data_IF_734445960974
#
_entry.id   IF_734445960974
#
_cell.length_a   1.000
_cell.length_b   1.000
_cell.length_c   1.000
_cell.angle_alpha   90.00
_cell.angle_beta   90.00
_cell.angle_gamma   90.00
#
_symmetry.space_group_name_H-M   'P 1'
#
loop_
_entity.id
_entity.type
_entity.pdbx_description
1 polymer ?
#
# COMPACT_ATOMS: atom_id res chain seq x y z
N UNK A 1 -15.05 -5.29 18.58
CA UNK A 1 -13.90 -6.32 17.65
C UNK A 1 -13.49 -5.23 16.66
N UNK A 2 -12.29 -5.80 15.76
CA UNK A 2 -11.84 -5.37 14.70
C UNK A 2 -11.25 -6.44 13.61
N UNK A 3 -11.11 -5.74 12.32
CA UNK A 3 -11.14 -6.84 10.71
C UNK A 3 -9.63 -6.04 10.86
N UNK A 4 -8.97 -6.84 10.26
CA UNK A 4 -7.55 -6.67 10.20
C UNK A 4 -7.38 -6.92 8.65
N UNK A 5 -6.67 -5.80 7.46
CA UNK A 5 -6.81 -6.99 6.18
C UNK A 5 -5.40 -6.54 5.62
N UNK A 6 -4.82 -7.98 5.29
CA UNK A 6 -2.87 -7.69 4.67
C UNK A 6 -3.03 -8.29 3.16
N UNK A 7 -2.80 -7.64 2.72
CA UNK A 7 -2.99 -7.75 1.16
C UNK A 7 -1.17 -8.03 0.78
N UNK A 8 -0.57 -9.30 1.42
CA UNK A 8 0.42 -9.51 0.79
C UNK A 8 1.01 -10.10 -0.56
N UNK A 9 2.09 -10.04 -1.70
CA UNK A 9 2.90 -10.28 -2.41
C UNK A 9 1.63 -11.85 -2.80
N UNK A 10 2.13 -12.93 -1.54
CA UNK A 10 1.34 -14.02 -2.13
C UNK A 10 0.05 -14.26 -2.10
N UNK A 11 -0.16 -13.33 -1.06
CA UNK A 11 -1.57 -14.27 -0.24
C UNK A 11 -2.31 -12.73 0.32
N UNK A 12 -3.47 -12.66 0.42
CA UNK A 12 -4.29 -11.98 1.28
C UNK A 12 -4.68 -12.53 1.96
N UNK A 13 -4.50 -12.03 3.76
CA UNK A 13 -5.44 -12.62 4.87
C UNK A 13 -6.34 -11.58 5.84
N UNK A 14 -7.41 -11.98 6.93
CA UNK A 14 -8.36 -11.00 6.91
C UNK A 14 -8.20 -11.91 8.27
N UNK A 15 -8.19 -11.14 9.35
CA UNK A 15 -8.15 -11.78 10.96
C UNK A 15 -9.04 -10.93 11.75
N UNK A 16 -9.99 -11.43 11.93
CA UNK A 16 -10.72 -10.55 13.44
C UNK A 16 -10.21 -10.91 14.72
N UNK A 17 -10.36 -9.33 15.11
CA UNK A 17 -9.38 -9.83 16.44
C UNK A 17 -10.08 -9.17 17.20
N UNK A 18 -9.97 -9.32 18.82
CA UNK A 18 -10.71 -8.65 19.76
C UNK A 18 -9.83 -7.54 20.22
N UNK A 19 -10.71 -7.13 21.64
CA UNK A 19 -9.98 -5.67 22.47
C UNK A 19 -9.19 -5.74 23.38
N UNK A 20 -8.18 -7.34 23.62
CA UNK A 20 -7.36 -7.86 23.94
C UNK A 20 -6.20 -8.57 22.60
N UNK A 21 -5.94 -7.72 21.54
CA UNK A 21 -5.27 -7.92 20.28
C UNK A 21 -5.21 -9.66 20.15
N UNK A 22 -6.22 -10.23 20.48
CA UNK A 22 -5.96 -11.34 20.29
C UNK A 22 -6.99 -11.91 18.79
N UNK A 23 -6.52 -12.65 17.80
CA UNK A 23 -6.71 -13.19 17.04
C UNK A 23 -7.93 -14.15 17.42
N UNK A 24 -9.24 -14.06 17.01
CA UNK A 24 -10.57 -14.94 17.02
C UNK A 24 -10.36 -16.29 15.67
N UNK A 25 -10.65 -15.55 14.86
CA UNK A 25 -10.39 -16.06 13.55
C UNK A 25 -9.63 -15.19 12.57
N UNK A 26 -8.70 -16.19 11.52
CA UNK A 26 -8.05 -15.58 10.69
C UNK A 26 -7.94 -16.22 9.32
N UNK A 27 -8.51 -16.33 8.16
CA UNK A 27 -8.64 -16.81 6.60
C UNK A 27 -7.73 -15.71 5.80
N UNK A 28 -7.56 -17.15 5.20
CA UNK A 28 -5.71 -16.40 3.92
C UNK A 28 -6.51 -17.00 2.53
N UNK A 29 -6.26 -16.18 1.79
CA UNK A 29 -6.26 -17.02 0.30
C UNK A 29 -5.21 -16.58 -0.51
N UNK A 30 -4.51 -17.41 -1.60
CA UNK A 30 -3.10 -17.33 -2.70
C UNK A 30 -3.63 -16.33 -3.54
N UNK A 31 -2.33 -15.50 -3.48
CA UNK A 31 -2.87 -14.70 -5.00
C UNK A 31 -1.36 -15.50 -5.93
N UNK A 32 -2.02 -15.30 -6.96
CA UNK A 32 -1.03 -15.91 -8.10
C UNK A 32 -0.36 -14.60 -8.87
N UNK A 33 1.29 -14.56 -8.62
CA UNK A 33 2.19 -13.30 -9.07
C UNK A 33 2.60 -13.99 -10.92
N UNK A 34 2.42 -13.19 -11.67
CA UNK A 34 2.78 -13.06 -13.17
C UNK A 34 3.92 -12.70 -13.58
N UNK A 35 4.73 -13.37 -13.81
CA UNK A 35 6.86 -13.13 -14.57
C UNK A 35 6.55 -13.18 -15.91
N UNK A 36 5.75 -12.54 -17.19
CA UNK A 36 5.87 -12.41 -18.40
C UNK A 36 6.74 -11.86 -19.16
N UNK A 37 7.87 -11.66 -18.23
CA UNK A 37 9.51 -11.37 -18.52
C UNK A 37 10.38 -11.02 -17.24
N UNK A 38 11.46 -11.71 -17.86
CA UNK A 38 12.41 -11.79 -16.61
C UNK A 38 12.90 -10.56 -15.92
N UNK A 39 12.46 -10.47 -14.88
CA UNK A 39 12.78 -9.06 -14.57
C UNK A 39 11.09 -8.67 -14.12
N UNK A 40 10.41 -9.07 -14.59
CA UNK A 40 8.48 -8.50 -14.40
C UNK A 40 7.75 -8.99 -13.26
N UNK A 41 7.49 -8.39 -12.64
CA UNK A 41 6.81 -9.21 -11.70
C UNK A 41 5.02 -8.03 -11.40
N UNK A 42 4.34 -9.03 -11.65
CA UNK A 42 2.64 -8.66 -12.12
C UNK A 42 1.72 -9.00 -11.26
N UNK A 43 0.34 -8.51 -11.07
CA UNK A 43 -0.54 -8.94 -10.46
C UNK A 43 -1.76 -8.25 -10.94
N UNK A 44 -2.93 -9.20 -11.34
CA UNK A 44 -4.58 -8.60 -11.62
C UNK A 44 -4.88 -8.22 -10.24
N UNK A 45 -4.88 -6.37 -9.84
CA UNK A 45 -5.50 -5.79 -8.57
C UNK A 45 -7.39 -6.47 -8.68
N UNK A 46 -8.02 -7.01 -9.78
CA UNK A 46 -9.12 -7.68 -10.09
C UNK A 46 -9.40 -8.66 -9.05
N UNK A 47 -7.89 -9.48 -9.20
CA UNK A 47 -7.93 -10.98 -8.52
C UNK A 47 -7.40 -10.58 -6.82
N UNK A 48 -6.93 -9.85 -6.84
CA UNK A 48 -6.90 -9.33 -4.90
C UNK A 48 -8.38 -9.00 -4.51
N UNK A 49 -8.97 -8.32 -5.38
CA UNK A 49 -10.67 -8.34 -5.02
C UNK A 49 -11.38 -9.02 -4.54
N UNK A 50 -10.97 -10.21 -5.95
CA UNK A 50 -12.11 -11.64 -5.27
C UNK A 50 -11.40 -11.96 -4.46
N UNK A 51 -9.98 -12.23 -4.14
CA UNK A 51 -9.68 -12.98 -3.42
C UNK A 51 -10.29 -12.46 -1.87
N UNK A 52 -9.77 -11.21 -1.61
CA UNK A 52 -10.86 -10.85 -0.37
C UNK A 52 -11.80 -10.83 -0.23
N UNK A 53 -13.21 -10.87 -1.17
CA UNK A 53 -14.48 -11.27 -0.91
C UNK A 53 -14.34 -12.92 -0.89
N UNK A 54 -14.11 -13.31 -1.20
CA UNK A 54 -13.90 -15.05 -0.79
C UNK A 54 -13.40 -15.40 0.84
N UNK A 55 -12.16 -14.46 1.10
CA UNK A 55 -11.62 -14.40 2.63
C UNK A 55 -12.99 -13.61 3.69
N UNK A 56 -13.30 -12.46 2.87
CA UNK A 56 -14.74 -11.96 3.70
C UNK A 56 -15.76 -12.87 3.73
N UNK A 57 -16.48 -13.71 2.75
CA UNK A 57 -17.33 -14.70 2.88
C UNK A 57 -17.28 -16.36 3.85
N UNK A 58 -15.71 -16.67 3.74
CA UNK A 58 -15.81 -17.60 4.74
C UNK A 58 -15.65 -17.20 6.08
N UNK A 59 -14.64 -15.74 6.73
CA UNK A 59 -14.88 -15.42 7.65
C UNK A 59 -16.48 -14.80 8.36
N UNK A 60 -17.10 -14.68 7.81
CA UNK A 60 -18.63 -13.98 7.83
C UNK A 60 -19.32 -15.70 8.59
N UNK A 61 -19.27 -16.64 7.54
CA UNK A 61 -19.43 -17.82 8.60
C UNK A 61 -19.01 -18.20 9.18
N UNK A 62 -17.96 -18.23 9.73
CA UNK A 62 -16.97 -19.11 10.46
C UNK A 62 -17.13 -17.86 12.02
N UNK A 63 -17.59 -17.03 11.97
CA UNK A 63 -17.57 -15.89 13.18
C UNK A 63 -18.97 -15.05 12.82
N UNK A 64 -20.10 -16.05 11.98
CA UNK A 64 -21.07 -15.43 12.11
C UNK A 64 -21.83 -14.77 13.25
N UNK A 65 -21.92 -14.86 14.54
CA UNK A 65 -22.13 -14.30 15.93
C UNK A 65 -21.10 -13.11 16.23
N UNK A 66 -20.22 -13.07 15.79
CA UNK A 66 -19.47 -11.97 16.03
C UNK A 66 -19.41 -10.64 14.96
N UNK A 67 -19.59 -11.06 13.83
CA UNK A 67 -19.19 -9.75 12.79
C UNK A 67 -20.28 -8.66 12.75
N UNK A 68 -21.53 -8.82 13.30
CA UNK A 68 -22.28 -7.67 14.16
C UNK A 68 -21.49 -6.92 15.13
N UNK A 69 -20.63 -7.44 15.89
CA UNK A 69 -19.80 -6.65 17.19
C UNK A 69 -18.48 -5.64 16.59
N UNK A 70 -18.48 -5.51 15.23
CA UNK A 70 -16.77 -4.92 14.43
C UNK A 70 -17.24 -3.59 14.26
N UNK A 71 -16.27 -3.08 14.64
CA UNK A 71 -15.92 -1.65 15.07
C UNK A 71 -15.47 -1.14 13.80
N UNK A 72 -14.53 -1.08 13.28
CA UNK A 72 -13.69 -0.94 12.33
C UNK A 72 -13.03 -2.07 11.93
N UNK A 73 -12.48 -1.26 10.18
CA UNK A 73 -11.16 -2.29 9.62
C UNK A 73 -10.42 -1.44 9.29
N UNK A 74 -9.01 -1.93 9.25
CA UNK A 74 -7.62 -1.94 8.72
C UNK A 74 -7.33 -2.49 8.00
N UNK A 75 -6.52 -2.01 7.01
CA UNK A 75 -5.82 -2.24 5.93
C UNK A 75 -4.50 -2.05 5.81
N UNK A 76 -3.95 -2.93 5.46
CA UNK A 76 -2.50 -3.21 5.44
C UNK A 76 -2.23 -4.12 3.94
N UNK A 77 -0.57 -3.69 3.60
CA UNK A 77 -0.40 -4.07 1.89
C UNK A 77 0.76 -4.02 1.93
N UNK A 78 1.88 -4.80 0.64
CA UNK A 78 2.38 -4.72 -0.10
C UNK A 78 2.66 -3.32 -0.70
N UNK A 79 3.63 -2.62 -0.32
CA UNK A 79 4.21 -1.26 -0.36
C UNK A 79 4.41 -1.05 -2.25
N UNK A 80 4.74 0.29 -2.56
CA UNK A 80 5.39 0.24 -3.96
C UNK A 80 4.44 0.01 -5.34
N UNK A 81 3.48 -0.97 -5.43
CA UNK A 81 2.93 -1.07 -6.60
C UNK A 81 2.05 0.23 -6.92
N UNK A 82 2.36 -0.15 -8.34
CA UNK A 82 1.84 0.71 -9.16
C UNK A 82 0.54 0.60 -9.61
N UNK A 83 -0.25 0.93 -9.69
CA UNK A 83 -1.91 0.16 -9.50
C UNK A 83 -2.72 1.70 -10.52
N UNK A 84 -2.34 1.47 -12.33
CA UNK A 84 -2.57 2.75 -12.91
C UNK A 84 -4.82 2.48 -12.82
N UNK A 85 -5.57 3.96 -12.36
CA UNK A 85 -7.08 3.35 -12.63
C UNK A 85 -7.64 4.17 -12.98
N UNK A 86 -8.61 4.13 -14.17
CA UNK A 86 -9.68 4.58 -14.83
C UNK A 86 -10.63 5.20 -14.47
N UNK A 87 -11.12 6.27 -15.10
CA UNK A 87 -12.43 7.20 -14.77
C UNK A 87 -13.84 6.05 -14.06
N UNK A 88 -13.65 4.93 -14.84
CA UNK A 88 -14.90 3.73 -14.19
C UNK A 88 -13.79 3.03 -13.06
N UNK A 89 -13.30 3.55 -12.29
CA UNK A 89 -12.80 2.84 -11.19
C UNK A 89 -12.30 1.28 -11.47
N UNK A 90 -11.71 1.42 -12.72
CA UNK A 90 -10.94 -0.29 -12.88
C UNK A 90 -9.93 -0.11 -13.25
N UNK A 91 -9.07 -0.94 -12.88
CA UNK A 91 -7.75 -0.90 -13.86
C UNK A 91 -7.20 -0.95 -14.91
N UNK A 92 -6.45 -0.07 -14.97
CA UNK A 92 -6.11 -0.16 -17.03
C UNK A 92 -5.59 -1.29 -17.14
N UNK A 93 -4.26 -2.06 -16.50
CA UNK A 93 -3.64 -2.99 -16.41
C UNK A 93 -3.29 -3.52 -15.39
N UNK A 94 -2.59 -4.91 -15.27
CA UNK A 94 -1.79 -5.21 -14.10
C UNK A 94 -1.18 -4.47 -13.21
N UNK A 95 -0.92 -4.68 -12.12
CA UNK A 95 -0.39 -3.26 -11.02
C UNK A 95 1.23 -4.40 -11.33
N UNK A 96 2.18 -3.05 -11.20
CA UNK A 96 3.98 -3.68 -11.35
C UNK A 96 4.23 -3.90 -9.97
N UNK A 97 4.28 -5.08 -9.34
CA UNK A 97 4.71 -5.04 -7.98
C UNK A 97 6.21 -4.29 -7.13
N UNK A 98 6.43 -4.30 -6.22
CA UNK A 98 7.76 -3.78 -5.63
C UNK A 98 9.16 -4.83 -5.88
N UNK A 99 8.83 -5.90 -6.64
CA UNK A 99 10.35 -6.69 -6.78
C UNK A 99 10.28 -6.74 -8.50
N UNK A 100 9.61 -6.09 -8.76
CA UNK A 100 9.97 -5.58 -10.02
C UNK A 100 11.10 -4.76 -10.74
N UNK A 101 11.50 -5.39 -11.41
CA UNK A 101 13.41 -4.49 -11.97
C UNK A 101 13.04 -3.73 -13.37
N UNK A 102 11.66 -4.13 -14.31
CA UNK A 102 11.78 -2.97 -15.40
C UNK A 102 12.20 -1.50 -15.50
N UNK A 103 12.29 -0.81 -14.39
CA UNK A 103 12.53 0.40 -14.41
C UNK A 103 13.61 0.75 -13.92
N UNK A 104 14.89 -0.04 -13.68
CA UNK A 104 15.93 0.47 -13.29
C UNK A 104 16.52 1.03 -13.97
N UNK A 105 16.77 1.52 -15.29
CA UNK A 105 17.20 2.49 -15.98
C UNK A 105 16.27 3.80 -15.58
N UNK A 106 15.09 3.48 -15.21
CA UNK A 106 14.37 5.34 -14.75
C UNK A 106 14.84 5.50 -13.35
N UNK A 107 14.95 4.60 -12.50
CA UNK A 107 16.11 4.52 -11.03
C UNK A 107 17.39 5.11 -11.10
N UNK A 108 17.71 4.49 -12.10
CA UNK A 108 19.47 5.27 -12.28
C UNK A 108 19.36 6.50 -12.83
N UNK A 109 18.78 7.04 -13.75
CA UNK A 109 18.46 8.34 -14.23
C UNK A 109 18.05 9.32 -12.98
N UNK A 110 17.39 8.86 -12.57
CA UNK A 110 16.18 9.62 -11.45
C UNK A 110 17.77 10.15 -10.16
N UNK A 111 18.55 8.93 -9.80
CA UNK A 111 19.87 8.99 -9.05
C UNK A 111 20.82 9.94 -9.33
N UNK A 112 20.92 10.08 -10.92
CA UNK A 112 21.62 11.09 -11.13
C UNK A 112 21.57 12.30 -11.22
N UNK A 113 20.61 12.02 -12.35
CA UNK A 113 20.12 13.46 -12.32
C UNK A 113 19.64 14.55 -11.51
N UNK A 114 19.05 13.94 -10.83
CA UNK A 114 18.28 14.00 -8.98
C UNK A 114 18.58 13.97 -7.88
N UNK A 115 19.89 13.67 -7.34
CA UNK A 115 20.33 12.86 -6.28
C UNK A 115 19.92 13.59 -4.79
N UNK A 116 19.55 15.17 -4.81
CA UNK A 116 19.13 15.64 -3.76
C UNK A 116 17.78 15.55 -3.73
N UNK A 117 17.18 15.34 -4.20
CA UNK A 117 15.16 14.77 -3.99
C UNK A 117 15.64 13.08 -3.24
N UNK A 118 16.68 12.62 -2.65
CA UNK A 118 16.90 11.50 -1.91
C UNK A 118 16.67 12.08 -0.44
N UNK A 119 17.14 13.58 -0.17
CA UNK A 119 17.28 13.50 0.93
C UNK A 119 15.78 14.21 1.55
N UNK A 120 15.29 14.19 0.62
CA UNK A 120 13.80 14.69 1.01
C UNK A 120 12.67 13.94 0.70
N UNK A 121 12.92 12.75 0.09
CA UNK A 121 12.07 11.22 -0.23
C UNK A 121 12.09 10.33 1.08
N UNK A 122 13.36 10.61 1.62
CA UNK A 122 13.94 9.94 2.42
C UNK A 122 14.73 8.45 1.72
N UNK A 123 14.58 8.45 0.52
CA UNK A 123 15.18 7.35 -0.05
C UNK A 123 15.54 7.23 -1.47
N UNK A 124 16.49 6.63 -1.75
CA UNK A 124 17.11 6.28 -3.35
C UNK A 124 15.89 6.42 -4.09
N UNK A 125 16.07 6.48 -5.30
CA UNK A 125 15.03 5.74 -6.06
C UNK A 125 15.49 4.43 -6.74
N UNK A 126 14.64 3.65 -5.96
CA UNK A 126 14.60 1.99 -6.64
C UNK A 126 13.89 1.65 -7.58
N UNK A 127 13.98 0.98 -8.49
CA UNK A 127 13.10 0.04 -9.05
C UNK A 127 11.85 -0.44 -9.44
N UNK A 128 11.94 -0.80 -7.94
CA UNK A 128 10.93 -1.43 -6.99
C UNK A 128 9.58 -0.50 -6.36
N UNK A 129 9.97 1.02 -6.20
CA UNK A 129 9.12 1.84 -6.34
C UNK A 129 8.24 2.65 -7.35
N UNK A 130 7.56 3.05 -7.08
CA UNK A 130 5.89 3.80 -7.72
C UNK A 130 6.59 4.63 -8.55
N UNK A 131 7.37 5.75 -8.43
CA UNK A 131 7.46 6.78 -9.40
C UNK A 131 8.90 6.14 -10.45
N UNK A 132 9.48 5.60 -10.29
CA UNK A 132 10.58 5.10 -11.55
C UNK A 132 9.69 4.40 -12.07
N UNK A 133 8.45 3.77 -11.62
CA UNK A 133 7.93 2.50 -12.35
C UNK A 133 6.84 3.62 -13.31
N UNK A 134 6.52 4.76 -12.78
CA UNK A 134 5.48 5.43 -13.33
C UNK A 134 6.39 6.23 -14.78
N UNK A 135 7.56 6.66 -14.42
CA UNK A 135 8.63 7.21 -15.46
C UNK A 135 8.24 5.74 -16.79
N UNK A 136 8.58 4.67 -15.87
CA UNK A 136 8.53 3.76 -16.99
C UNK A 136 7.74 3.70 -17.74
N UNK A 137 6.49 3.59 -17.60
CA UNK A 137 5.14 3.71 -18.06
C UNK A 137 4.50 4.49 -18.72
N UNK A 138 4.77 5.65 -18.35
CA UNK A 138 4.51 6.95 -19.34
C UNK A 138 5.76 6.82 -20.48
N UNK A 139 6.81 6.11 -20.49
CA UNK A 139 7.60 6.02 -21.74
C UNK A 139 7.23 4.69 -22.67
N UNK A 140 7.03 3.50 -22.17
CA UNK A 140 6.66 2.40 -22.78
C UNK A 140 5.55 1.83 -22.95
N UNK A 141 4.40 2.87 -22.16
CA UNK A 141 3.14 2.15 -22.12
C UNK A 141 2.13 3.64 -22.46
N UNK A 142 2.42 4.30 -23.41
CA UNK A 142 1.81 5.83 -23.10
C UNK A 142 -0.15 5.64 -22.88
N UNK A 143 -0.34 4.33 -23.98
CA UNK A 143 -1.82 4.75 -23.90
C UNK A 143 -2.37 4.10 -22.61
N UNK A 144 -1.58 3.48 -21.99
CA UNK A 144 -2.68 2.53 -20.31
C UNK A 144 -1.98 4.16 -19.53
N UNK A 145 -1.09 5.03 -19.68
CA UNK A 145 -0.83 5.95 -18.90
C UNK A 145 -1.90 6.88 -19.36
N UNK A 146 -2.37 7.52 -20.65
CA UNK A 146 -3.52 8.05 -21.10
C UNK A 146 -4.82 7.99 -20.23
N UNK A 147 -4.98 6.50 -20.87
CA UNK A 147 -6.10 5.89 -19.92
C UNK A 147 -6.21 5.90 -18.21
N UNK A 148 -5.26 5.86 -17.68
CA UNK A 148 -5.36 6.53 -16.13
C UNK A 148 -5.86 7.41 -15.91
N UNK A 149 -6.55 7.76 -14.77
CA UNK A 149 -7.01 8.69 -14.06
C UNK A 149 -6.53 9.08 -12.48
N UNK A 150 -6.27 7.82 -11.68
CA UNK A 150 -5.85 7.93 -10.61
C UNK A 150 -4.36 7.09 -10.70
N UNK A 151 -3.43 7.44 -10.01
CA UNK A 151 -2.40 6.26 -9.27
C UNK A 151 -2.99 5.69 -8.28
N UNK A 152 -3.03 4.76 -7.37
CA UNK A 152 -3.19 3.70 -6.34
C UNK A 152 -2.11 3.11 -5.42
N UNK A 153 -1.94 2.51 -4.36
CA UNK A 153 -1.25 1.53 -3.79
C UNK A 153 -2.21 0.47 -3.96
N UNK A 154 -1.96 -1.29 -3.60
CA UNK A 154 -2.51 -2.35 -3.36
C UNK A 154 -3.80 -2.43 -2.39
N UNK A 155 -3.25 -1.81 -1.29
CA UNK A 155 -3.97 -1.79 -0.31
C UNK A 155 -5.59 -0.54 -0.70
N UNK A 156 -4.55 0.75 -1.58
CA UNK A 156 -5.59 1.53 -1.49
C UNK A 156 -6.61 1.27 -2.45
N UNK A 157 -6.46 0.71 -3.52
CA UNK A 157 -7.49 0.25 -4.56
C UNK A 157 -8.40 -1.12 -3.59
N UNK A 158 -7.97 -1.70 -3.12
CA UNK A 158 -8.99 -2.60 -1.88
C UNK A 158 -10.09 -1.82 -1.24
N UNK A 159 -9.47 -0.66 -1.08
CA UNK A 159 -10.15 0.44 -0.13
C UNK A 159 -11.24 0.99 -1.35
N UNK A 160 -10.70 1.60 -2.20
CA UNK A 160 -11.77 1.70 -3.49
C UNK A 160 -12.53 1.25 -3.43
N UNK A 161 -12.82 -0.10 -3.84
CA UNK A 161 -13.44 -1.34 -3.81
C UNK A 161 -14.29 -1.31 -2.89
N UNK A 162 -14.58 -1.38 -1.40
CA UNK A 162 -15.34 -1.51 -0.53
C UNK A 162 -15.73 -0.08 -0.43
N UNK A 163 -15.17 1.05 0.00
CA UNK A 163 -15.77 2.29 0.07
C UNK A 163 -16.12 3.80 -1.17
N UNK A 164 -15.46 3.52 -1.88
CA UNK A 164 -15.07 4.22 -3.14
C UNK A 164 -14.35 5.25 -3.06
N UNK A 165 -13.65 5.46 -1.75
CA UNK A 165 -12.59 6.59 -1.55
C UNK A 165 -11.38 6.08 -2.13
N UNK A 166 -11.03 7.18 -2.70
CA UNK A 166 -9.89 7.76 -3.50
C UNK A 166 -8.83 8.31 -2.49
N UNK A 167 -8.04 7.17 -1.74
CA UNK A 167 -6.86 7.91 -0.59
C UNK A 167 -5.66 6.82 -0.45
N UNK A 168 -5.05 7.60 0.35
CA UNK A 168 -3.64 6.66 0.49
C UNK A 168 -2.85 7.12 1.88
N UNK A 169 -2.06 6.29 2.33
CA UNK A 169 -1.35 7.18 4.08
C UNK A 169 0.07 6.87 3.71
N UNK A 170 0.39 7.80 4.39
CA UNK A 170 1.56 8.30 4.63
C UNK A 170 2.80 7.64 4.61
N UNK A 171 2.61 6.37 4.77
CA UNK A 171 3.54 5.32 5.13
C UNK A 171 3.44 4.46 3.97
N UNK A 172 2.76 4.55 2.88
CA UNK A 172 2.73 3.83 1.22
C UNK A 172 3.38 4.92 0.65
N UNK A 173 2.56 6.45 1.01
CA UNK A 173 3.11 7.58 0.13
C UNK A 173 4.37 7.61 0.02
N UNK A 174 5.31 7.34 1.04
CA UNK A 174 6.76 7.38 1.58
C UNK A 174 7.49 6.73 0.76
N UNK A 175 7.02 5.23 0.61
CA UNK A 175 7.68 4.60 -0.46
C UNK A 175 7.53 4.86 -2.04
N UNK A 176 6.60 5.82 -2.26
CA UNK A 176 6.62 5.85 -3.48
C UNK A 176 7.58 6.65 -4.23
N UNK A 177 8.14 7.44 -3.58
CA UNK A 177 9.26 8.18 -3.91
C UNK A 177 8.75 9.43 -4.51
N UNK A 178 7.87 9.83 -4.22
CA UNK A 178 7.08 11.00 -4.66
C UNK A 178 6.40 11.84 -3.85
N UNK A 179 6.95 11.18 -2.28
CA UNK A 179 6.47 12.34 -1.26
C UNK A 179 7.73 13.01 -0.47
N UNK A 180 7.35 14.23 -0.39
CA UNK A 180 8.33 15.02 0.88
C UNK A 180 7.55 14.68 2.26
N UNK A 181 9.10 13.47 2.93
CA UNK A 181 8.30 13.14 3.98
C UNK A 181 8.33 13.79 5.27
N UNK A 182 9.04 14.69 5.07
CA UNK A 182 9.14 16.24 6.27
C UNK A 182 8.08 16.91 6.17
N UNK A 183 7.50 17.16 4.99
CA UNK A 183 6.11 17.65 4.94
C UNK A 183 4.91 16.74 5.42
N UNK A 184 4.70 15.77 4.92
CA UNK A 184 3.91 14.29 4.89
C UNK A 184 2.80 14.63 3.90
N UNK A 185 3.53 15.12 2.53
CA UNK A 185 2.56 15.49 1.30
C UNK A 185 3.75 15.47 -0.03
N UNK A 186 2.41 15.08 -0.91
CA UNK A 186 3.27 14.88 -2.52
C UNK A 186 4.10 15.84 -2.88
N UNK A 187 5.31 15.55 -3.34
CA UNK A 187 6.36 17.14 -3.54
C UNK A 187 6.40 16.92 -5.44
N UNK A 188 5.68 18.00 -5.92
CA UNK A 188 5.48 18.39 -6.76
C UNK A 188 6.79 18.33 -7.93
N UNK A 189 7.60 18.30 -7.77
CA UNK A 189 9.48 18.26 -8.40
C UNK A 189 8.89 17.08 -8.56
N UNK A 190 9.19 16.38 -7.69
CA UNK A 190 9.11 14.54 -8.01
C UNK A 190 7.57 13.84 -8.88
N UNK A 191 6.96 14.58 -8.60
CA UNK A 191 5.64 14.00 -9.36
C UNK A 191 6.27 14.38 -10.78
N UNK A 192 6.27 15.67 -11.34
CA UNK A 192 6.43 16.38 -11.97
C UNK A 192 7.72 15.43 -12.98
N UNK A 193 8.66 15.22 -12.68
CA UNK A 193 9.98 14.52 -12.83
C UNK A 193 9.65 12.85 -13.54
N UNK A 194 8.98 12.49 -12.58
CA UNK A 194 7.90 11.18 -12.62
C UNK A 194 7.28 11.36 -13.92
N UNK A 195 7.18 12.34 -15.13
CA UNK A 195 5.99 12.76 -15.46
C UNK A 195 3.88 12.04 -15.17
N UNK A 196 4.08 12.12 -13.52
CA UNK A 196 2.77 11.93 -13.25
C UNK A 196 2.04 12.59 -12.93
N UNK A 197 2.40 14.20 -13.72
CA UNK A 197 1.10 15.13 -13.50
C UNK A 197 -0.05 15.04 -14.13
N UNK A 198 -0.50 14.26 -14.91
CA UNK A 198 -1.56 14.47 -15.12
C UNK A 198 -2.60 12.94 -14.88
N UNK A 199 -1.85 12.25 -13.66
CA UNK A 199 -2.58 11.50 -12.64
C UNK A 199 -3.00 12.35 -11.54
N UNK A 200 -4.40 11.85 -11.13
CA UNK A 200 -4.45 12.45 -9.64
C UNK A 200 -4.36 11.44 -8.96
N UNK A 201 -3.36 12.18 -7.77
CA UNK A 201 -2.57 11.62 -6.68
C UNK A 201 -3.80 11.30 -5.69
N UNK A 202 -4.02 9.95 -5.13
CA UNK A 202 -4.37 10.55 -3.82
C UNK A 202 -4.19 10.87 -3.13
N UNK A 203 -5.80 11.37 -1.81
CA UNK A 203 -5.68 12.52 -0.69
C UNK A 203 -4.44 11.21 0.48
N UNK A 204 -4.03 11.90 0.95
CA UNK A 204 -2.49 11.40 2.17
C UNK A 204 -3.63 11.80 3.69
N UNK A 205 -3.67 10.80 4.03
CA UNK A 205 -4.38 10.55 5.65
C UNK A 205 -3.05 9.78 6.59
N UNK A 206 -2.89 9.93 7.73
CA UNK A 206 -2.32 9.54 8.59
C UNK A 206 -2.83 7.98 9.08
N UNK A 207 -2.08 6.60 9.06
CA UNK A 207 -2.36 5.27 8.95
C UNK A 207 -3.99 5.33 9.55
N UNK A 208 -3.88 5.80 11.22
CA UNK A 208 -4.93 5.58 11.97
C UNK A 208 -6.37 6.50 11.75
N UNK A 209 -6.44 7.43 10.91
CA UNK A 209 -7.27 8.26 10.47
C UNK A 209 -8.63 7.34 9.87
N UNK A 210 -9.87 7.42 10.02
CA UNK A 210 -10.68 7.41 9.27
C UNK A 210 -10.73 7.90 7.61
N UNK A 211 -10.87 6.48 6.88
CA UNK A 211 -10.49 6.91 5.70
C UNK A 211 -11.60 6.67 4.49
N UNK A 212 -12.63 5.76 5.11
CA UNK A 212 -13.78 5.44 3.55
C UNK A 212 -15.04 4.75 4.99
N UNK A 213 -16.02 4.76 4.48
CA UNK A 213 -16.85 4.30 5.11
C UNK A 213 -17.47 2.83 3.99
N UNK A 214 -17.52 1.86 4.73
CA UNK A 214 -17.92 0.43 4.06
C UNK A 214 -19.20 0.55 3.04
N UNK A 215 -19.44 -0.19 1.96
CA UNK A 215 -20.78 -0.11 1.34
C UNK A 215 -21.67 -0.96 1.25
N UNK A 216 -22.66 -0.31 1.50
CA UNK A 216 -23.88 -1.00 2.62
C UNK A 216 -24.26 -2.39 2.05
N UNK A 217 -24.22 -2.88 0.83
CA UNK A 217 -23.84 -3.81 -0.08
C UNK A 217 -23.23 -5.17 0.80
N UNK A 218 -21.74 -4.54 1.64
CA UNK A 218 -20.50 -5.52 1.88
C UNK A 218 -21.19 -5.28 3.53
N UNK A 219 -21.73 -4.72 3.84
CA UNK A 219 -22.54 -4.57 5.18
C UNK A 219 -23.58 -5.90 5.27
N UNK A 220 -24.23 -5.76 4.57
CA UNK A 220 -25.30 -6.81 4.16
C UNK A 220 -24.86 -7.74 4.47
N UNK A 221 -23.75 -8.50 2.87
CA UNK A 221 -23.28 -9.68 2.69
C UNK A 221 -23.02 -10.38 3.77
N UNK A 222 -21.82 -9.17 4.80
CA UNK A 222 -20.99 -9.89 5.46
C UNK A 222 -21.21 -9.95 6.74
N UNK A 223 -23.20 -9.67 7.10
CA UNK A 223 -23.20 -9.32 8.27
C UNK A 223 -22.70 -7.83 9.34
N UNK A 224 -21.77 -7.13 8.61
CA UNK A 224 -21.35 -6.28 8.89
C UNK A 224 -22.52 -4.81 9.39
N UNK A 225 -21.58 -4.49 10.92
CA UNK A 225 -22.79 -2.80 10.85
C UNK A 225 -22.37 -1.95 9.73
N UNK A 226 -24.24 -1.36 9.57
CA UNK A 226 -23.81 -0.11 8.84
C UNK A 226 -23.23 0.84 9.33
N UNK A 227 -22.36 1.34 8.44
CA UNK A 227 -21.39 2.77 8.48
C UNK A 227 -20.64 2.59 9.21
N UNK A 228 -19.71 1.06 8.93
CA UNK A 228 -18.65 0.41 9.51
C UNK A 228 -17.56 1.66 8.76
N UNK A 229 -16.16 2.14 9.57
CA UNK A 229 -15.45 2.54 9.62
C UNK A 229 -13.87 1.74 8.61
N UNK A 230 -13.77 2.51 7.54
CA UNK A 230 -12.43 1.73 6.79
C UNK A 230 -11.12 2.43 7.36
N UNK A 231 -10.13 2.19 7.64
CA UNK A 231 -8.75 3.15 8.28
C UNK A 231 -8.14 3.39 6.85
N UNK A 232 -7.36 4.71 7.35
CA UNK A 232 -6.71 4.58 5.69
C UNK A 232 -5.29 3.64 5.64
N UNK A 233 -5.61 2.59 6.71
CA UNK A 233 -4.13 1.80 6.80
C UNK A 233 -2.81 1.98 6.44
N UNK A 234 -2.14 0.95 6.32
CA UNK A 234 -0.41 1.63 5.96
C UNK A 234 0.03 0.33 5.33
N UNK A 235 1.38 0.57 4.54
CA UNK A 235 2.33 -0.20 4.07
C UNK A 235 2.65 -1.45 5.47
N UNK A 236 2.65 -2.60 4.74
CA UNK A 236 2.68 -4.11 5.39
C UNK A 236 4.26 -3.94 6.26
N UNK A 237 5.41 -3.25 6.29
CA UNK A 237 6.51 -3.11 6.86
C UNK A 237 6.24 -2.60 8.45
N UNK A 238 5.37 -0.90 7.88
CA UNK A 238 4.74 0.09 8.89
C UNK A 238 3.86 -1.03 9.94
N UNK A 239 2.65 -1.76 9.41
CA UNK A 239 1.61 -2.38 9.88
C UNK A 239 2.34 -3.19 10.80
N UNK A 240 2.93 -4.27 10.24
CA UNK A 240 4.20 -5.11 11.11
C UNK A 240 4.82 -4.77 12.55
N UNK A 241 5.13 -3.18 11.89
CA UNK A 241 6.44 -2.81 13.35
C UNK A 241 5.04 -2.39 14.00
N UNK A 242 3.78 -2.47 14.12
CA UNK A 242 3.00 -1.95 15.07
C UNK A 242 2.60 -3.29 16.18
N UNK A 243 2.17 -4.08 14.86
CA UNK A 243 2.03 -5.44 15.47
C UNK A 243 3.11 -5.96 16.55
N UNK A 244 4.27 -5.95 16.27
CA UNK A 244 5.05 -6.51 17.28
C UNK A 244 5.35 -5.62 18.37
N UNK A 245 5.01 -4.38 18.08
CA UNK A 245 5.23 -3.81 19.33
C UNK A 245 6.26 -2.68 18.98
N UNK A 246 6.96 -2.59 18.09
CA UNK A 246 8.04 -1.46 17.21
C UNK A 246 7.54 0.02 17.58
N UNK A 247 7.00 0.62 18.45
CA UNK A 247 6.81 1.93 17.93
C UNK A 247 7.20 2.86 18.89
N UNK A 248 8.35 2.87 19.13
CA UNK A 248 9.41 3.76 19.42
C UNK A 248 10.73 3.72 19.36
N UNK A 249 11.88 4.24 19.50
CA UNK A 249 13.26 4.52 19.33
C UNK A 249 14.17 3.20 19.82
N UNK A 250 13.68 2.27 21.20
CA UNK A 250 13.72 1.14 21.28
C UNK A 250 14.01 -0.41 20.59
N UNK A 251 12.66 -0.33 20.52
CA UNK A 251 12.24 -1.36 19.71
C UNK A 251 12.65 -1.27 18.24
N UNK A 252 12.87 -2.60 17.47
CA UNK A 252 12.57 -2.54 16.06
C UNK A 252 12.65 -4.08 15.94
N UNK A 253 12.82 -4.51 14.94
CA UNK A 253 13.07 -6.02 14.09
C UNK A 253 13.62 -6.37 13.10
N UNK A 254 13.98 -7.75 13.07
CA UNK A 254 14.58 -8.24 12.06
C UNK A 254 13.77 -8.70 11.35
N UNK A 255 13.28 -8.85 9.98
CA UNK A 255 12.32 -10.07 8.71
C UNK A 255 13.36 -10.73 8.56
N UNK A 256 13.07 -11.87 8.14
CA UNK A 256 14.30 -13.23 7.89
C UNK A 256 13.63 -13.53 6.48
N UNK A 257 13.33 -13.70 5.60
CA UNK A 257 13.02 -14.91 4.17
C UNK A 257 13.98 -14.88 3.49
N UNK A 258 13.59 -14.30 1.81
CA UNK A 258 14.23 -14.34 0.66
C UNK A 258 15.04 -13.45 0.89
N UNK A 259 14.57 -12.26 1.51
CA UNK A 259 15.78 -11.08 1.36
C UNK A 259 15.20 -10.54 3.06
N UNK A 260 16.07 -9.93 4.03
CA UNK A 260 16.30 -9.23 5.04
C UNK A 260 15.93 -7.83 5.29
N UNK A 261 15.36 -7.75 6.34
CA UNK A 261 14.86 -5.84 6.33
C UNK A 261 15.30 -6.25 7.95
N UNK A 262 15.93 -4.79 8.25
CA UNK A 262 15.88 -4.65 9.74
C UNK A 262 15.24 -2.92 9.79
N UNK A 263 14.47 -3.06 10.48
CA UNK A 263 13.27 -1.88 11.08
C UNK A 263 13.39 -1.03 12.35
N UNK A 264 14.09 0.14 12.37
CA UNK A 264 13.91 0.69 13.51
C UNK A 264 13.34 1.96 13.51
N UNK A 265 12.40 2.39 14.90
CA UNK A 265 11.56 3.68 14.85
C UNK A 265 12.54 4.82 15.24
N UNK A 266 12.25 5.80 14.39
CA UNK A 266 12.91 6.78 15.37
C UNK A 266 11.79 8.35 15.07
N UNK A 267 11.88 9.47 16.01
CA UNK A 267 11.43 10.01 16.12
C UNK A 267 11.73 11.47 15.61
N UNK A 268 12.35 11.42 14.49
CA UNK A 268 12.86 12.47 13.88
C UNK A 268 12.60 12.31 12.12
N UNK A 269 12.82 13.07 11.30
CA UNK A 269 13.07 12.29 10.15
C UNK A 269 14.34 12.83 9.70
N UNK A 270 14.82 11.56 9.65
CA UNK A 270 16.44 11.67 9.56
C UNK A 270 17.17 10.93 8.23
N UNK A 271 17.26 11.60 7.31
CA UNK A 271 16.95 10.48 6.00
C UNK A 271 19.08 10.56 5.82
N UNK A 272 19.15 9.51 5.48
CA UNK A 272 20.89 9.08 5.30
C UNK A 272 20.76 7.91 3.52
N UNK A 273 20.45 8.58 2.64
CA UNK A 273 20.60 7.75 1.57
C UNK A 273 21.90 7.62 1.15
N UNK A 274 23.26 8.56 1.37
CA UNK A 274 24.41 8.54 1.35
C UNK A 274 24.90 6.60 1.77
N UNK A 275 24.07 6.28 2.62
CA UNK A 275 24.13 4.86 3.46
C UNK A 275 23.43 4.16 3.06
N UNK A 276 22.97 4.54 1.85
CA UNK A 276 21.37 3.53 1.52
C UNK A 276 20.39 2.90 2.87
N UNK A 277 20.23 3.73 3.62
CA UNK A 277 19.03 3.57 4.78
C UNK A 277 18.07 4.15 4.36
N UNK A 278 17.02 3.55 4.17
CA UNK A 278 15.43 4.14 3.75
C UNK A 278 14.75 4.66 4.87
N UNK A 279 14.53 5.74 4.90
CA UNK A 279 13.61 6.27 6.13
C UNK A 279 12.24 6.43 5.36
N UNK A 280 11.10 5.63 6.16
CA UNK A 280 9.34 6.35 6.00
C UNK A 280 8.92 6.62 7.41
N UNK A 281 8.22 7.00 7.00
CA UNK A 281 7.19 7.53 7.64
C UNK A 281 6.19 6.45 8.26
N UNK A 282 6.46 6.51 9.39
CA UNK A 282 5.91 5.60 10.46
C UNK A 282 4.37 5.38 10.57
N UNK A 283 4.00 4.32 11.08
CA UNK A 283 2.13 4.39 11.05
C UNK A 283 1.77 4.97 12.33
N UNK A 284 2.30 5.47 12.99
CA UNK A 284 2.07 6.52 14.07
C UNK A 284 2.46 7.59 13.73
N UNK A 285 1.77 8.58 14.07
CA UNK A 285 2.04 10.01 14.16
C UNK A 285 3.22 10.68 14.64
#
# INVERSE_FOLDING_TARGET
MFIGIDLGTSSIKIALIDYSDIVIECVSRSIITEHPKTGYSEQNPDIWFSALVDAFDELSLKSEQLMGQVEGVGLSGHMHAAVLINSADKPVSNAILWNDSRAVKEAHELNEKFPDLAEKTGVIAMPGFTGPKLLWLSRNKPDHFKQAKYILFAKDFLRLKLSGTVATDVTDAAGSWLLDQKKRNWDEDCVSICNADNLMLPDIFESPDPCGILKTEFSIRWKLPKGLVISAGGGDVACGGIGIGAVNQKTGFISLGTSAQVFLGSKKFEPSPKNLVHSFCHALP
#
